data_IF_163051916489
#
_entry.id   IF_163051916489
#
_cell.length_a   1.000
_cell.length_b   1.000
_cell.length_c   1.000
_cell.angle_alpha   90.00
_cell.angle_beta   90.00
_cell.angle_gamma   90.00
#
_symmetry.space_group_name_H-M   'P 1'
#
loop_
_entity.id
_entity.type
_entity.pdbx_description
1 polymer ?
#
# COMPACT_ATOMS: atom_id res chain seq x y z
N UNK A 1 10.98 -4.15 5.24
CA UNK A 1 10.55 -5.85 5.69
C UNK A 1 10.76 -5.74 4.86
N UNK A 2 11.15 -7.41 5.71
CA UNK A 2 11.18 -8.58 3.99
C UNK A 2 10.23 -9.61 3.90
N UNK A 3 9.90 -9.84 2.41
CA UNK A 3 9.09 -10.68 2.16
C UNK A 3 9.99 -11.61 1.53
N UNK A 4 10.23 -13.23 1.88
CA UNK A 4 10.61 -14.09 1.27
C UNK A 4 9.86 -15.61 1.11
N UNK A 5 10.24 -15.95 -0.14
CA UNK A 5 9.90 -17.27 -0.97
C UNK A 5 10.07 -18.41 0.65
N UNK A 6 8.70 -19.02 0.81
CA UNK A 6 8.84 -19.51 1.99
C UNK A 6 9.73 -21.23 1.94
N UNK A 7 10.02 -21.66 0.96
CA UNK A 7 10.80 -22.91 -0.05
C UNK A 7 12.10 -22.67 0.02
N UNK A 8 12.17 -21.77 -0.87
CA UNK A 8 13.64 -21.21 -1.15
C UNK A 8 14.42 -20.22 -0.60
N UNK A 9 13.55 -19.61 0.80
CA UNK A 9 14.26 -18.21 1.63
C UNK A 9 14.76 -17.46 0.36
N UNK A 10 14.54 -17.30 -1.09
CA UNK A 10 14.70 -16.06 -2.24
C UNK A 10 13.85 -14.90 -1.23
N UNK A 11 14.62 -14.14 -1.30
CA UNK A 11 14.22 -12.47 -1.05
C UNK A 11 12.90 -11.85 -2.46
N UNK A 12 11.88 -11.91 -2.11
CA UNK A 12 10.96 -11.83 -3.18
C UNK A 12 10.69 -10.13 -3.22
N UNK A 13 10.96 -9.42 -2.28
CA UNK A 13 10.72 -8.30 -1.74
C UNK A 13 11.13 -7.15 -0.65
N UNK A 14 12.15 -6.46 -0.99
CA UNK A 14 11.93 -5.94 0.42
C UNK A 14 11.89 -3.97 0.60
N UNK A 15 11.19 -3.53 1.51
CA UNK A 15 11.47 -2.29 2.15
C UNK A 15 11.79 -1.51 2.30
N UNK A 16 11.95 -0.32 2.72
CA UNK A 16 12.32 0.09 3.91
C UNK A 16 11.43 1.30 3.71
N UNK A 17 11.55 2.31 5.00
CA UNK A 17 11.10 3.78 5.08
C UNK A 17 11.73 4.68 5.92
N UNK A 18 11.47 5.64 6.31
CA UNK A 18 12.20 6.46 6.74
C UNK A 18 10.88 7.94 7.34
N UNK A 19 11.53 8.37 8.97
CA UNK A 19 10.39 8.94 9.25
C UNK A 19 11.42 10.31 10.09
N UNK A 20 10.17 11.36 10.43
CA UNK A 20 11.06 12.44 10.96
C UNK A 20 10.75 12.59 12.10
N UNK A 21 10.29 11.19 13.21
CA UNK A 21 9.62 11.40 14.07
C UNK A 21 10.96 10.92 15.26
N UNK A 22 11.24 11.46 16.20
CA UNK A 22 12.01 11.38 16.72
C UNK A 22 11.88 10.05 17.91
N UNK A 23 12.81 8.96 17.35
CA UNK A 23 12.73 7.25 17.73
C UNK A 23 13.37 6.96 19.19
N UNK A 24 12.91 6.01 20.39
CA UNK A 24 13.44 5.78 22.04
C UNK A 24 12.88 3.96 21.44
N UNK A 25 13.03 3.52 22.17
CA UNK A 25 12.75 2.20 23.02
C UNK A 25 11.68 1.87 23.27
N UNK A 26 10.48 3.09 23.53
CA UNK A 26 9.20 2.94 24.14
C UNK A 26 8.18 3.45 22.69
N UNK A 27 8.87 4.08 21.94
CA UNK A 27 7.98 4.75 20.60
C UNK A 27 8.40 3.41 19.42
N UNK A 28 9.18 2.69 19.49
CA UNK A 28 9.85 2.33 18.25
C UNK A 28 9.04 0.93 17.78
N UNK A 29 8.88 0.16 18.54
CA UNK A 29 7.30 -0.68 18.38
C UNK A 29 6.20 -0.35 17.66
N UNK A 30 6.04 0.81 17.89
CA UNK A 30 4.27 1.15 17.72
C UNK A 30 4.30 1.90 16.45
N UNK A 31 5.97 2.80 16.04
CA UNK A 31 6.12 2.90 14.76
C UNK A 31 6.53 2.61 13.68
N UNK A 32 7.05 1.04 14.16
CA UNK A 32 7.21 0.13 13.56
C UNK A 32 5.93 -0.30 12.79
N UNK A 33 4.43 -1.03 13.50
CA UNK A 33 3.94 -1.41 13.62
C UNK A 33 2.65 -0.23 12.43
N UNK A 34 2.93 1.22 12.81
CA UNK A 34 2.49 1.72 11.69
C UNK A 34 3.00 2.13 10.22
N UNK A 35 4.31 1.82 9.82
CA UNK A 35 5.12 1.52 8.93
C UNK A 35 4.98 0.09 8.25
N UNK A 36 4.76 -0.84 8.73
CA UNK A 36 3.90 -2.22 8.17
C UNK A 36 2.30 -1.96 7.75
N UNK A 37 1.53 -1.13 8.77
CA UNK A 37 0.04 -0.78 8.39
C UNK A 37 0.03 -0.21 6.97
N UNK A 38 0.77 0.91 6.92
CA UNK A 38 0.86 1.74 6.00
C UNK A 38 1.28 1.03 4.55
N UNK A 39 2.43 -0.05 4.90
CA UNK A 39 2.56 -0.74 3.44
C UNK A 39 1.61 -2.09 3.37
N UNK A 40 0.83 -2.59 4.19
CA UNK A 40 -0.21 -3.14 3.47
C UNK A 40 -1.51 -2.79 3.38
N UNK A 41 -1.75 -1.74 3.38
CA UNK A 41 -2.44 -0.80 2.80
C UNK A 41 -2.11 -0.58 1.28
N UNK A 42 -0.78 0.14 1.09
CA UNK A 42 -0.54 0.52 -0.30
C UNK A 42 -0.14 -1.21 -0.90
N UNK A 43 0.01 -1.86 -0.47
CA UNK A 43 0.23 -3.12 -1.48
C UNK A 43 -1.13 -4.05 -1.54
N UNK A 44 -1.97 -3.91 -0.50
CA UNK A 44 -3.24 -4.59 -0.50
C UNK A 44 -3.96 -3.83 -1.50
N UNK A 45 -4.27 -2.33 -1.45
CA UNK A 45 -5.38 -1.82 -1.67
C UNK A 45 -4.59 -1.38 -3.51
N UNK A 46 -3.62 -1.22 -3.67
CA UNK A 46 -2.71 -0.56 -5.24
C UNK A 46 -3.11 -2.03 -5.62
N UNK A 47 -2.65 -3.15 -5.13
CA UNK A 47 -2.18 -4.51 -6.08
C UNK A 47 -3.98 -5.04 -6.78
N UNK A 48 -5.26 -4.83 -5.80
CA UNK A 48 -6.34 -5.01 -5.76
C UNK A 48 -7.31 -4.32 -6.78
N UNK A 49 -6.85 -3.33 -6.42
CA UNK A 49 -7.01 -1.56 -7.64
C UNK A 49 -6.45 -1.71 -9.31
N UNK A 50 -5.33 -2.03 -9.14
CA UNK A 50 -4.76 -2.80 -10.15
C UNK A 50 -4.67 -3.77 -11.22
N UNK A 51 -4.69 -5.14 -10.44
CA UNK A 51 -4.82 -6.35 -11.12
C UNK A 51 -6.00 -7.27 -10.43
N UNK A 52 -6.77 -6.61 -9.72
CA UNK A 52 -8.14 -7.87 -9.49
C UNK A 52 -9.68 -6.84 -9.43
N UNK A 53 -9.68 -6.00 -9.83
CA UNK A 53 -11.43 -5.18 -9.97
C UNK A 53 -11.48 -4.12 -11.01
N UNK A 54 -10.54 -3.10 -11.25
CA UNK A 54 -11.11 -1.78 -11.65
C UNK A 54 -10.21 -1.64 -13.16
N UNK A 55 -9.26 -2.62 -13.52
CA UNK A 55 -8.48 -2.83 -14.99
C UNK A 55 -8.00 -1.08 -15.26
N UNK A 56 -7.90 -0.37 -14.01
CA UNK A 56 -7.60 1.49 -14.21
C UNK A 56 -6.44 1.66 -15.00
N UNK A 57 -5.43 1.10 -15.93
CA UNK A 57 -4.31 0.81 -16.75
C UNK A 57 -5.66 0.72 -18.53
N UNK A 58 -6.78 0.27 -17.98
CA UNK A 58 -8.11 0.88 -19.56
C UNK A 58 -8.73 1.57 -19.31
N UNK A 59 -9.10 2.89 -18.35
CA UNK A 59 -10.10 3.18 -18.31
C UNK A 59 -9.54 4.61 -18.98
N UNK A 60 -9.78 4.55 -20.48
CA UNK A 60 -10.30 5.41 -21.67
C UNK A 60 -11.51 5.92 -21.66
N UNK A 61 -12.28 5.41 -20.33
CA UNK A 61 -13.48 5.67 -20.49
C UNK A 61 -13.87 7.37 -20.33
N UNK A 62 -13.83 7.92 -19.62
CA UNK A 62 -14.44 9.76 -19.69
C UNK A 62 -13.20 10.42 -19.47
N UNK A 63 -12.05 10.25 -20.15
CA UNK A 63 -10.95 11.45 -20.23
C UNK A 63 -10.61 11.88 -18.86
N UNK A 64 -9.16 12.47 -18.75
CA UNK A 64 -8.14 12.06 -17.51
C UNK A 64 -8.71 13.16 -16.56
N UNK A 65 -9.84 14.35 -16.73
CA UNK A 65 -10.66 14.67 -15.84
C UNK A 65 -11.03 14.21 -14.62
N UNK A 66 -11.76 13.21 -14.18
CA UNK A 66 -12.30 12.40 -13.53
C UNK A 66 -11.69 11.62 -13.11
N UNK A 67 -10.40 10.96 -12.64
CA UNK A 67 -9.78 9.97 -12.93
C UNK A 67 -9.33 9.76 -11.40
N UNK A 68 -9.16 10.80 -10.66
CA UNK A 68 -8.54 11.50 -9.75
C UNK A 68 -9.80 11.40 -8.74
N UNK A 69 -11.28 11.68 -8.60
CA UNK A 69 -12.22 12.01 -8.14
C UNK A 69 -13.04 10.42 -8.04
N UNK A 70 -12.46 9.44 -8.89
CA UNK A 70 -13.01 8.17 -9.01
C UNK A 70 -12.04 7.11 -7.80
N UNK A 71 -10.74 7.38 -7.86
CA UNK A 71 -9.68 7.05 -7.28
C UNK A 71 -10.03 7.39 -5.81
N UNK A 72 -10.09 8.34 -5.61
CA UNK A 72 -10.66 9.01 -4.49
C UNK A 72 -11.59 8.31 -3.43
N UNK A 73 -12.93 8.50 -4.36
CA UNK A 73 -14.14 7.53 -3.87
C UNK A 73 -13.76 6.05 -3.14
N UNK A 74 -12.82 5.44 -4.23
CA UNK A 74 -12.40 4.15 -3.80
C UNK A 74 -11.76 3.72 -2.38
N UNK A 75 -11.02 4.81 -2.25
CA UNK A 75 -10.05 4.74 -1.33
C UNK A 75 -10.66 4.96 0.34
N UNK A 76 -11.63 6.39 -0.33
CA UNK A 76 -12.65 6.74 0.86
C UNK A 76 -13.65 5.80 1.71
N UNK A 77 -13.77 4.72 0.71
CA UNK A 77 -14.78 3.61 1.02
C UNK A 77 -14.72 2.30 1.33
N UNK A 78 -13.41 1.79 2.11
CA UNK A 78 -13.33 0.91 2.94
C UNK A 78 -13.84 0.75 4.29
N UNK A 79 -14.89 0.50 4.29
CA UNK A 79 -15.59 0.42 5.49
C UNK A 79 -15.33 -0.18 6.42
N UNK A 80 -15.02 0.20 8.03
CA UNK A 80 -14.83 -0.29 9.53
C UNK A 80 -15.17 -1.93 9.25
#
# INVERSE_FOLDING_TARGET
MVITHEETGEILYRNEWVTSLKLDDTNTPEVVACGRARWKSENENNNVLTNHSYHIKHNFGHGAENLSATLLTLIELEPD
#
